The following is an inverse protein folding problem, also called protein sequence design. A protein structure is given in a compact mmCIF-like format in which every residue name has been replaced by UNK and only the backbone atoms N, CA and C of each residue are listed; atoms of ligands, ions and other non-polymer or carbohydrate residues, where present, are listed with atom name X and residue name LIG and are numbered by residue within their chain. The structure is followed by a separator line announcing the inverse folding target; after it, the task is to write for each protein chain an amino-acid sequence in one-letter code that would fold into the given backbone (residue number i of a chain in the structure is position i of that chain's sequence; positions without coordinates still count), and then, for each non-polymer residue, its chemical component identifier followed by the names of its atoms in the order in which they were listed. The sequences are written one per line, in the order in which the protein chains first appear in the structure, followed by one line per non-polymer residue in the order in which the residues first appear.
data_IF_633586726959
#
_entry.id   IF_633586726959
#
_cell.length_a   1.000
_cell.length_b   1.000
_cell.length_c   1.000
_cell.angle_alpha   90.00
_cell.angle_beta   90.00
_cell.angle_gamma   90.00
#
_symmetry.space_group_name_H-M   'P 1'
#
loop_
_entity.id
_entity.type
_entity.pdbx_description
1 polymer ?
#
# COMPACT_ATOMS: atom_id res chain seq x y z
N UNK A 1 20.31 -29.97 24.28
CA UNK A 1 20.66 -28.80 23.33
C UNK A 1 21.43 -29.35 22.23
N UNK A 2 22.20 -30.51 22.16
CA UNK A 2 22.78 -30.42 20.83
C UNK A 2 21.98 -30.44 19.56
N UNK A 3 20.97 -31.50 19.60
CA UNK A 3 20.30 -31.61 18.68
C UNK A 3 19.54 -30.14 17.88
N UNK A 4 19.56 -29.01 18.99
CA UNK A 4 19.16 -28.09 18.13
C UNK A 4 19.87 -27.19 17.56
N UNK A 5 20.79 -26.60 17.97
CA UNK A 5 22.60 -26.57 17.56
C UNK A 5 23.14 -27.51 16.31
N UNK A 6 22.51 -28.10 15.66
CA UNK A 6 22.65 -29.16 14.90
C UNK A 6 21.85 -28.63 13.96
N UNK A 7 20.59 -28.39 14.01
CA UNK A 7 19.45 -28.04 13.05
C UNK A 7 19.89 -26.93 12.84
N UNK A 8 20.67 -25.75 13.77
CA UNK A 8 20.55 -24.28 12.72
C UNK A 8 21.61 -24.50 12.06
N UNK A 9 22.61 -25.21 12.62
CA UNK A 9 23.72 -25.42 11.55
C UNK A 9 23.39 -25.60 10.07
N UNK A 10 22.24 -26.28 9.19
CA UNK A 10 21.73 -26.69 8.39
C UNK A 10 20.39 -25.98 7.88
N UNK A 11 20.95 -24.66 8.20
CA UNK A 11 19.80 -23.36 7.66
C UNK A 11 20.50 -22.83 6.16
N UNK A 12 19.26 -23.94 5.21
CA UNK A 12 19.77 -23.50 3.82
C UNK A 12 18.71 -22.00 3.56
N UNK A 13 19.65 -21.01 2.50
CA UNK A 13 18.93 -19.99 2.02
C UNK A 13 18.26 -20.03 0.56
N UNK A 14 18.69 -21.80 0.22
CA UNK A 14 17.84 -21.68 -1.19
C UNK A 14 16.73 -22.93 -0.61
N UNK A 15 15.65 -21.83 -0.50
CA UNK A 15 14.70 -21.95 -0.94
C UNK A 15 13.49 -22.60 -1.92
N UNK A 16 14.28 -22.11 -2.66
CA UNK A 16 13.61 -22.69 -4.01
C UNK A 16 13.22 -24.49 -4.07
N UNK A 17 11.91 -24.71 -4.42
CA UNK A 17 11.29 -26.01 -4.75
C UNK A 17 11.41 -26.27 -6.21
N UNK A 18 11.44 -24.88 -6.99
CA UNK A 18 11.63 -25.35 -8.24
C UNK A 18 12.85 -25.19 -9.30
N UNK A 19 13.95 -25.72 -9.99
CA UNK A 19 15.18 -25.55 -10.81
C UNK A 19 14.20 -24.47 -12.10
N UNK A 20 14.58 -23.29 -11.80
CA UNK A 20 14.49 -22.22 -13.27
C UNK A 20 15.19 -22.34 -14.34
N UNK A 21 14.92 -22.01 -15.03
CA UNK A 21 16.06 -21.50 -16.12
C UNK A 21 16.38 -19.95 -15.84
N UNK A 22 17.60 -19.65 -16.45
CA UNK A 22 17.68 -18.29 -16.31
C UNK A 22 16.75 -17.18 -16.79
N UNK A 23 16.41 -17.45 -18.12
CA UNK A 23 15.47 -16.42 -18.38
C UNK A 23 14.37 -16.70 -17.65
N UNK A 24 13.62 -17.78 -17.09
CA UNK A 24 12.66 -18.05 -16.15
C UNK A 24 12.45 -17.46 -15.15
N UNK A 25 13.71 -17.65 -14.57
CA UNK A 25 14.44 -16.60 -13.14
C UNK A 25 14.17 -15.08 -13.52
N UNK A 26 14.50 -14.61 -14.44
CA UNK A 26 14.59 -13.37 -14.91
C UNK A 26 12.73 -12.83 -14.72
N UNK A 27 12.49 -13.40 -15.42
CA UNK A 27 11.27 -12.82 -16.05
C UNK A 27 10.26 -12.97 -14.69
N UNK A 28 10.37 -13.81 -14.01
CA UNK A 28 9.89 -13.75 -12.56
C UNK A 28 10.10 -12.89 -11.39
N UNK A 29 11.89 -12.30 -11.54
CA UNK A 29 12.18 -11.44 -10.75
C UNK A 29 11.65 -9.79 -11.65
N UNK A 30 11.04 -10.07 -12.65
CA UNK A 30 10.60 -8.59 -13.27
C UNK A 30 9.23 -9.00 -12.55
N UNK A 31 8.54 -9.52 -12.32
CA UNK A 31 7.10 -10.04 -12.25
C UNK A 31 7.05 -9.51 -10.69
N UNK A 32 8.11 -10.49 -9.98
CA UNK A 32 7.72 -10.01 -8.29
C UNK A 32 7.95 -7.83 -8.43
N UNK A 33 9.21 -7.66 -9.30
CA UNK A 33 9.21 -6.00 -9.09
C UNK A 33 7.79 -5.58 -9.40
N UNK A 34 7.11 -5.87 -10.47
CA UNK A 34 6.12 -5.55 -10.81
C UNK A 34 4.83 -5.30 -9.86
N UNK A 35 4.65 -6.36 -9.18
CA UNK A 35 3.79 -6.68 -8.27
C UNK A 35 4.47 -5.50 -7.11
N UNK A 36 5.43 -5.34 -6.07
CA UNK A 36 6.16 -4.71 -5.28
C UNK A 36 5.26 -3.10 -6.00
N UNK A 37 5.86 -2.81 -6.70
CA UNK A 37 5.54 -1.51 -7.25
C UNK A 37 3.86 -0.90 -7.24
N UNK A 38 3.26 -2.44 -7.64
CA UNK A 38 1.59 -2.02 -8.02
C UNK A 38 0.97 -2.15 -6.66
N UNK A 39 1.62 -2.34 -5.67
CA UNK A 39 1.52 -2.99 -3.90
C UNK A 39 1.53 -1.23 -3.47
N UNK A 40 2.75 -0.13 -4.17
CA UNK A 40 2.77 0.40 -3.89
C UNK A 40 1.96 1.84 -4.25
N UNK A 41 1.04 1.21 -5.17
CA UNK A 41 0.80 2.52 -6.45
C UNK A 41 -0.98 3.29 -5.34
N UNK A 42 -1.10 2.05 -4.72
CA UNK A 42 -2.62 3.13 -3.90
C UNK A 42 -1.79 3.77 -3.21
N UNK A 43 -1.23 3.55 -2.25
CA UNK A 43 -0.83 4.27 -1.10
C UNK A 43 -0.05 5.44 -1.54
N UNK A 44 1.02 5.29 -2.84
CA UNK A 44 1.48 6.54 -3.58
C UNK A 44 0.83 7.74 -3.67
N UNK A 45 -0.69 7.49 -4.39
CA UNK A 45 -1.86 8.83 -4.65
C UNK A 45 -1.92 9.66 -3.43
N UNK A 46 -2.30 8.93 -2.19
CA UNK A 46 -2.71 9.25 -1.17
C UNK A 46 -0.95 10.06 -0.67
N UNK A 47 0.05 9.99 -0.82
CA UNK A 47 0.99 10.26 -0.05
C UNK A 47 0.95 11.79 0.24
N UNK A 48 0.21 12.66 -0.54
CA UNK A 48 0.07 14.06 -0.77
C UNK A 48 -0.66 14.09 0.87
N UNK A 49 -1.10 13.36 1.17
CA UNK A 49 -1.75 13.37 3.15
C UNK A 49 -0.25 13.50 3.90
N UNK A 50 0.44 13.10 3.52
CA UNK A 50 1.76 12.79 4.90
C UNK A 50 2.80 13.22 4.44
N UNK A 51 2.79 13.85 2.86
CA UNK A 51 4.08 14.97 2.60
C UNK A 51 3.65 16.45 2.67
N UNK A 52 2.60 17.00 3.02
CA UNK A 52 2.53 18.28 3.23
C UNK A 52 2.94 18.58 4.60
N UNK A 53 2.93 17.36 5.60
CA UNK A 53 3.23 18.12 6.86
C UNK A 53 4.62 17.82 7.15
N UNK A 54 5.55 17.36 5.51
CA UNK A 54 7.08 17.24 6.07
C UNK A 54 7.84 18.47 6.32
N UNK A 55 9.08 19.04 6.73
CA UNK A 55 9.70 19.83 6.75
C UNK A 55 9.72 20.71 5.39
N UNK A 56 10.20 19.84 4.70
CA UNK A 56 10.80 19.83 3.13
C UNK A 56 10.81 18.73 1.81
N UNK A 57 10.43 19.51 1.21
CA UNK A 57 10.71 18.43 -0.12
C UNK A 57 11.94 17.82 -0.22
N UNK A 58 13.37 18.27 0.12
CA UNK A 58 14.34 17.48 0.24
C UNK A 58 14.44 16.58 1.33
N UNK A 59 14.08 16.66 2.45
CA UNK A 59 13.93 15.97 3.40
C UNK A 59 13.35 14.46 3.16
N UNK A 60 11.88 14.95 2.66
CA UNK A 60 10.99 13.65 2.05
C UNK A 60 11.93 13.00 0.72
N UNK A 61 12.02 13.35 -0.21
CA UNK A 61 13.27 12.84 -1.16
C UNK A 61 14.24 11.93 -0.64
N UNK A 62 14.64 12.21 0.75
CA UNK A 62 15.98 11.85 1.26
C UNK A 62 15.42 10.92 2.07
N UNK A 63 14.44 10.75 2.95
CA UNK A 63 13.53 9.62 3.52
C UNK A 63 13.23 8.68 2.59
N UNK A 64 12.92 8.93 1.89
CA UNK A 64 12.22 7.76 0.30
C UNK A 64 13.20 7.25 0.07
N UNK A 65 14.10 7.66 -0.73
CA UNK A 65 15.69 7.48 -1.43
C UNK A 65 16.34 6.41 -0.28
N UNK A 66 16.05 6.86 1.00
CA UNK A 66 17.34 5.65 1.88
C UNK A 66 16.10 4.96 2.72
N UNK A 67 15.26 5.37 3.24
CA UNK A 67 14.01 5.32 4.27
C UNK A 67 13.51 3.69 3.76
N UNK A 68 12.84 3.85 2.43
CA UNK A 68 11.97 2.92 1.54
C UNK A 68 13.18 1.31 2.02
N UNK A 69 14.33 1.51 0.67
CA UNK A 69 15.16 0.76 0.05
C UNK A 69 16.04 0.05 1.65
N UNK A 70 16.11 0.69 2.20
CA UNK A 70 17.10 0.34 3.57
C UNK A 70 15.91 -0.37 4.77
N UNK A 71 14.99 -0.18 5.24
CA UNK A 71 14.02 -1.42 5.59
C UNK A 71 13.28 -2.39 5.04
N UNK A 72 13.04 -1.97 4.07
CA UNK A 72 12.84 -3.38 2.46
C UNK A 72 13.81 -4.73 2.91
N UNK A 73 15.43 -3.67 2.44
CA UNK A 73 16.43 -4.90 2.71
C UNK A 73 16.36 -5.76 4.08
N UNK A 74 16.18 -4.96 4.91
CA UNK A 74 16.39 -5.42 6.43
C UNK A 74 15.22 -6.31 7.05
N UNK A 75 13.96 -5.82 6.31
CA UNK A 75 13.25 -6.49 6.69
C UNK A 75 13.13 -7.93 5.82
N UNK A 76 13.75 -8.09 4.56
CA UNK A 76 13.58 -9.19 3.79
C UNK A 76 14.36 -10.13 4.08
N UNK A 77 15.87 -9.82 4.91
CA UNK A 77 16.99 -9.96 5.18
C UNK A 77 16.30 -11.22 6.65
N UNK A 78 15.44 -10.64 7.50
CA UNK A 78 15.02 -10.72 8.96
C UNK A 78 13.96 -12.03 8.75
N UNK A 79 13.22 -11.65 6.83
CA UNK A 79 11.92 -12.89 6.82
C UNK A 79 12.91 -14.13 6.22
N UNK A 80 13.59 -13.77 5.76
CA UNK A 80 14.43 -14.61 4.73
C UNK A 80 15.14 -15.94 6.02
N UNK A 81 16.17 -15.38 6.87
CA UNK A 81 16.72 -15.55 8.03
C UNK A 81 15.32 -16.65 8.82
N UNK A 82 14.14 -16.20 9.57
CA UNK A 82 12.79 -16.54 10.34
C UNK A 82 12.32 -17.72 9.41
N UNK A 83 11.96 -17.90 8.00
CA UNK A 83 11.67 -18.27 7.02
C UNK A 83 12.36 -19.77 6.77
N UNK A 84 13.77 -19.70 7.10
CA UNK A 84 14.74 -20.53 6.64
C UNK A 84 14.29 -21.55 7.73
N UNK A 85 14.62 -20.57 9.18
CA UNK A 85 15.18 -21.06 10.76
C UNK A 85 14.08 -21.75 10.49
N UNK A 86 12.61 -21.76 10.52
CA UNK A 86 11.33 -22.39 10.61
C UNK A 86 11.81 -23.86 9.98
N UNK A 87 11.84 -23.62 8.78
CA UNK A 87 12.23 -25.20 8.04
C UNK A 87 13.29 -26.19 8.45
N UNK A 88 14.02 -25.72 9.36
CA UNK A 88 15.74 -26.55 9.86
C UNK A 88 14.84 -26.66 11.35
N UNK A 89 14.19 -26.10 11.78
CA UNK A 89 13.54 -26.41 13.46
C UNK A 89 11.94 -27.19 13.21
N UNK A 90 11.21 -26.85 12.47
CA UNK A 90 9.84 -27.77 12.42
C UNK A 90 9.75 -28.40 11.14
N UNK A 91 10.45 -28.93 10.30
CA UNK A 91 10.55 -29.29 8.97
C UNK A 91 10.01 -28.57 7.50
N UNK A 92 9.05 -27.72 8.09
CA UNK A 92 7.93 -26.99 6.80
C UNK A 92 8.38 -25.61 7.24
N UNK A 93 8.62 -24.75 6.04
CA UNK A 93 8.64 -23.00 5.91
C UNK A 93 7.04 -22.93 6.05
N UNK A 94 7.18 -22.40 7.31
CA UNK A 94 6.38 -21.55 7.69
C UNK A 94 6.47 -19.74 7.70
N UNK A 95 5.07 -18.99 6.57
CA UNK A 95 5.25 -17.85 5.72
C UNK A 95 4.61 -16.88 7.20
N UNK A 96 3.63 -17.22 7.51
CA UNK A 96 2.85 -16.83 8.35
C UNK A 96 3.93 -16.61 10.05
N UNK A 97 3.71 -15.05 10.24
CA UNK A 97 4.73 -14.53 11.00
C UNK A 97 3.69 -14.82 12.41
N UNK A 98 2.08 -14.64 12.24
CA UNK A 98 1.32 -14.82 13.76
C UNK A 98 1.71 -16.89 13.85
N UNK A 99 1.77 -17.83 13.16
CA UNK A 99 2.30 -19.14 13.43
C UNK A 99 3.06 -19.33 13.70
N UNK A 100 4.64 -18.53 13.08
CA UNK A 100 5.77 -18.69 13.49
C UNK A 100 5.82 -18.03 15.32
N UNK A 101 5.61 -17.16 15.45
CA UNK A 101 5.35 -16.17 17.46
C UNK A 101 4.72 -17.55 17.84
N UNK A 102 3.99 -18.39 17.42
CA UNK A 102 2.71 -19.05 18.52
C UNK A 102 3.46 -20.62 18.78
N UNK A 103 4.73 -20.71 18.11
CA UNK A 103 5.60 -21.75 17.95
C UNK A 103 7.29 -21.63 19.02
N UNK A 104 7.05 -19.82 19.67
CA UNK A 104 8.85 -19.73 19.91
C UNK A 104 8.90 -20.39 21.28
N UNK A 105 6.99 -21.64 22.39
CA UNK A 105 7.77 -22.25 23.09
C UNK A 105 7.58 -21.58 24.71
N UNK A 106 7.76 -20.46 24.65
CA UNK A 106 7.65 -19.88 25.67
C UNK A 106 6.36 -18.91 25.85
N UNK A 107 5.50 -18.81 26.58
CA UNK A 107 3.96 -17.93 26.66
C UNK A 107 3.99 -16.67 26.89
N UNK A 108 5.12 -16.06 27.73
CA UNK A 108 5.47 -14.80 28.09
C UNK A 108 5.98 -13.64 26.20
N UNK A 109 7.08 -14.69 25.66
CA UNK A 109 7.27 -14.47 24.57
C UNK A 109 6.39 -14.36 23.38
N UNK A 110 5.33 -15.71 23.32
CA UNK A 110 4.23 -15.48 22.37
C UNK A 110 3.42 -14.66 22.53
N UNK A 111 3.28 -13.96 23.94
CA UNK A 111 1.86 -12.86 24.52
C UNK A 111 3.11 -11.79 23.19
N UNK A 112 4.35 -11.36 24.11
CA UNK A 112 4.61 -9.90 23.43
C UNK A 112 4.50 -10.23 22.28
N UNK A 113 4.99 -10.84 21.14
CA UNK A 113 4.85 -11.13 20.03
C UNK A 113 3.55 -11.20 19.54
N UNK A 114 2.28 -11.48 19.82
CA UNK A 114 1.43 -11.12 19.83
C UNK A 114 0.89 -9.93 19.59
N UNK A 115 1.05 -9.40 21.07
CA UNK A 115 1.05 -7.82 21.03
C UNK A 115 1.76 -6.36 20.40
N UNK A 116 3.00 -7.27 19.94
CA UNK A 116 3.79 -6.65 18.67
C UNK A 116 2.77 -6.31 17.66
N UNK A 117 2.16 -7.72 16.93
CA UNK A 117 1.95 -8.12 15.97
C UNK A 117 0.16 -7.04 15.66
N UNK A 118 -0.61 -6.86 16.70
CA UNK A 118 -1.52 -6.08 16.60
C UNK A 118 -1.09 -4.84 16.99
N UNK A 119 -0.17 -4.37 17.60
CA UNK A 119 -0.09 -2.68 17.31
C UNK A 119 0.65 -2.60 16.12
N UNK A 120 1.17 -3.52 15.43
CA UNK A 120 1.84 -2.93 13.85
C UNK A 120 0.94 -3.16 13.15
N UNK A 121 -0.27 -3.78 12.81
CA UNK A 121 -1.40 -4.36 12.70
C UNK A 121 -2.24 -2.74 12.35
N UNK A 122 -2.85 -2.71 13.78
CA UNK A 122 -3.30 -1.21 14.00
C UNK A 122 -2.42 0.00 13.36
N UNK A 123 -1.00 -0.10 13.58
CA UNK A 123 -0.50 1.06 13.12
C UNK A 123 -0.34 1.07 11.52
N UNK A 124 -0.55 0.17 10.68
CA UNK A 124 -0.12 0.45 9.17
C UNK A 124 -1.38 0.68 8.89
N UNK A 125 -2.67 0.00 9.46
CA UNK A 125 -4.06 0.35 8.91
C UNK A 125 -4.07 1.96 9.16
N UNK A 126 -3.86 2.58 10.15
CA UNK A 126 -4.17 4.17 10.44
C UNK A 126 -3.59 4.58 9.79
N UNK A 127 -2.02 4.56 9.22
CA UNK A 127 -1.39 5.16 8.22
C UNK A 127 -1.32 5.03 6.64
N UNK A 128 -1.93 3.57 5.90
CA UNK A 128 -2.25 3.31 4.93
C UNK A 128 -3.73 3.73 4.42
N UNK A 129 -4.47 3.68 5.04
CA UNK A 129 -6.03 3.32 4.79
C UNK A 129 -7.21 3.99 5.90
N UNK A 130 -6.53 4.58 7.09
CA UNK A 130 -7.62 5.80 7.79
C UNK A 130 -7.29 6.73 7.34
N UNK A 131 -6.27 7.47 7.26
CA UNK A 131 -5.66 8.54 7.55
C UNK A 131 -6.39 9.85 5.86
N UNK A 132 -6.27 8.92 4.60
CA UNK A 132 -6.58 9.38 3.60
C UNK A 132 -7.89 9.60 3.66
N UNK A 133 -9.24 8.49 3.52
CA UNK A 133 -10.25 8.87 3.87
C UNK A 133 -10.92 9.84 4.40
N UNK A 134 -10.34 9.83 5.51
CA UNK A 134 -10.52 11.08 6.85
C UNK A 134 -10.05 12.30 6.38
N UNK A 135 -9.17 12.56 5.34
CA UNK A 135 -8.78 13.71 4.88
C UNK A 135 -10.12 13.66 3.37
N UNK A 136 -10.54 12.72 2.77
CA UNK A 136 -11.22 12.96 1.66
C UNK A 136 -12.71 13.23 2.13
N UNK A 137 -13.31 12.97 3.03
CA UNK A 137 -14.44 13.96 4.06
C UNK A 137 -14.37 14.82 4.24
N UNK A 138 -13.47 15.14 5.06
CA UNK A 138 -13.10 16.65 5.54
C UNK A 138 -13.10 17.59 4.09
N UNK A 139 -12.78 17.67 3.30
CA UNK A 139 -12.43 17.98 2.26
C UNK A 139 -13.29 18.23 1.35
N UNK A 140 -14.66 17.14 1.19
CA UNK A 140 -15.81 17.36 1.01
C UNK A 140 -16.58 18.52 1.57
N UNK A 141 -16.87 19.06 2.66
CA UNK A 141 -17.37 19.85 3.17
C UNK A 141 -16.28 20.52 4.34
N UNK A 142 -15.60 21.05 4.01
CA UNK A 142 -14.36 21.48 5.29
C UNK A 142 -15.06 22.15 6.32
N UNK A 143 -15.95 23.28 5.76
CA UNK A 143 -16.90 23.98 6.96
C UNK A 143 -17.50 23.20 8.11
N UNK A 144 -18.01 21.58 7.80
CA UNK A 144 -19.13 21.27 8.22
C UNK A 144 -18.23 19.28 8.62
N UNK A 145 -17.58 19.16 8.21
CA UNK A 145 -16.88 18.02 8.56
C UNK A 145 -15.45 17.91 8.98
N UNK A 146 -15.08 18.06 9.99
CA UNK A 146 -13.84 18.14 10.75
C UNK A 146 -13.26 16.77 10.18
N UNK A 147 -11.66 16.59 10.35
CA UNK A 147 -10.55 15.53 10.51
C UNK A 147 -11.56 14.13 10.92
N UNK A 148 -11.56 14.93 12.34
CA UNK A 148 -12.42 13.71 13.21
C UNK A 148 -13.54 13.12 12.74
N UNK A 149 -14.33 14.04 12.18
CA UNK A 149 -15.91 13.72 11.94
C UNK A 149 -16.02 12.34 10.68
N UNK A 150 -14.93 13.16 9.59
CA UNK A 150 -14.37 12.15 8.40
C UNK A 150 -13.95 11.06 8.35
N UNK A 151 -12.81 11.03 10.03
CA UNK A 151 -12.42 9.97 10.51
C UNK A 151 -13.66 8.79 10.80
N UNK A 152 -14.78 9.37 11.32
CA UNK A 152 -16.06 8.33 12.16
C UNK A 152 -16.58 7.94 10.86
N UNK A 153 -16.64 9.11 9.85
CA UNK A 153 -17.80 8.15 8.77
C UNK A 153 -16.51 7.23 7.68
N UNK A 154 -15.79 7.43 7.43
CA UNK A 154 -14.56 6.15 7.02
C UNK A 154 -14.73 4.93 7.83
N UNK A 155 -14.79 5.43 9.29
CA UNK A 155 -14.51 3.77 9.96
C UNK A 155 -16.22 3.06 9.96
N UNK A 156 -16.86 3.63 10.58
CA UNK A 156 -18.70 3.35 10.05
C UNK A 156 -18.73 2.82 8.92
N UNK A 157 -18.24 3.37 7.71
CA UNK A 157 -18.38 3.53 6.08
C UNK A 157 -17.91 2.03 5.58
N UNK A 158 -16.58 1.62 6.54
CA UNK A 158 -15.97 0.52 6.42
C UNK A 158 -16.87 -1.00 6.47
N UNK A 159 -16.93 -0.78 7.83
CA UNK A 159 -17.39 -1.70 8.68
C UNK A 159 -19.17 -2.11 7.90
N UNK A 160 -20.00 -1.02 7.52
CA UNK A 160 -20.93 -1.16 6.43
C UNK A 160 -20.82 -1.78 5.36
N UNK A 161 -19.31 -1.35 4.88
CA UNK A 161 -19.11 -2.08 3.29
C UNK A 161 -18.97 -3.66 3.59
N UNK A 162 -19.21 -4.67 4.86
CA UNK A 162 -18.58 -5.76 5.28
C UNK A 162 -17.76 -6.20 4.62
N UNK A 163 -16.45 -6.07 5.01
CA UNK A 163 -15.43 -6.58 3.99
C UNK A 163 -15.29 -7.99 4.32
N UNK A 164 -15.48 -8.46 5.15
CA UNK A 164 -15.88 -10.18 5.44
C UNK A 164 -16.87 -10.82 4.41
N UNK A 165 -17.61 -10.17 4.16
CA UNK A 165 -18.57 -10.51 2.66
C UNK A 165 -17.76 -11.19 1.89
N UNK A 166 -16.63 -9.95 0.83
CA UNK A 166 -16.25 -10.22 0.13
C UNK A 166 -15.14 -11.35 0.45
N UNK A 167 -14.60 -11.75 1.19
CA UNK A 167 -13.94 -13.50 1.19
C UNK A 167 -14.24 -14.34 1.67
N UNK A 168 -15.60 -14.23 1.43
CA UNK A 168 -16.17 -15.39 1.20
C UNK A 168 -16.42 -16.11 -0.26
N UNK A 169 -16.52 -15.09 -0.93
CA UNK A 169 -16.26 -15.26 -2.65
C UNK A 169 -15.20 -14.95 -3.30
N UNK A 170 -14.23 -15.44 -4.05
CA UNK A 170 -13.47 -15.56 -4.56
C UNK A 170 -13.63 -15.07 -5.69
N UNK A 171 -14.58 -14.50 -6.30
CA UNK A 171 -15.21 -13.98 -7.60
C UNK A 171 -15.33 -12.34 -7.28
N UNK A 172 -16.01 -11.97 -6.33
CA UNK A 172 -16.10 -10.75 -5.80
C UNK A 172 -14.72 -10.13 -5.77
N UNK A 173 -13.79 -11.24 -4.77
CA UNK A 173 -12.68 -10.10 -4.40
C UNK A 173 -11.69 -10.05 -5.98
N UNK A 174 -12.09 -10.76 -6.98
CA UNK A 174 -11.78 -10.36 -8.29
C UNK A 174 -12.08 -9.20 -9.10
N UNK A 175 -13.48 -9.58 -9.33
CA UNK A 175 -14.28 -8.00 -10.06
C UNK A 175 -14.05 -6.95 -9.27
N UNK A 176 -13.92 -6.72 -7.57
CA UNK A 176 -13.29 -5.68 -7.19
C UNK A 176 -12.41 -4.84 -7.55
N UNK A 177 -11.08 -6.00 -7.35
CA UNK A 177 -9.83 -5.35 -7.50
C UNK A 177 -9.71 -5.06 -8.61
N UNK A 178 -10.57 -5.43 -9.93
CA UNK A 178 -10.24 -5.30 -11.77
C UNK A 178 -10.78 -4.19 -11.64
N UNK A 179 -12.03 -4.06 -10.83
CA UNK A 179 -12.83 -2.40 -11.12
C UNK A 179 -11.75 -1.31 -11.10
N UNK A 180 -11.56 -2.02 -9.23
CA UNK A 180 -10.45 -0.72 -8.68
C UNK A 180 -9.12 -0.57 -9.68
N UNK A 181 -8.23 -1.60 -10.02
CA UNK A 181 -7.70 -1.35 -10.86
C UNK A 181 -7.80 -0.31 -12.07
N UNK A 182 -8.75 -0.78 -12.65
CA UNK A 182 -9.13 -0.28 -14.34
C UNK A 182 -9.47 1.18 -13.82
N UNK A 183 -9.78 1.93 -12.49
CA UNK A 183 -9.80 3.14 -12.63
C UNK A 183 -8.95 4.12 -11.89
N UNK A 184 -8.06 3.36 -10.96
CA UNK A 184 -6.89 3.94 -10.31
C UNK A 184 -5.75 4.34 -11.43
N UNK A 185 -5.54 3.26 -12.04
CA UNK A 185 -4.22 3.34 -13.04
C UNK A 185 -4.53 4.57 -14.26
N UNK A 186 -5.76 4.45 -14.88
CA UNK A 186 -6.07 5.24 -15.64
C UNK A 186 -5.62 7.45 -14.54
N UNK A 187 -6.62 6.66 -13.76
CA UNK A 187 -6.84 8.22 -13.05
C UNK A 187 -4.91 8.70 -12.52
N UNK A 188 -4.25 7.75 -11.93
CA UNK A 188 -2.67 8.28 -11.70
C UNK A 188 -2.31 8.77 -13.14
N UNK A 189 -2.34 7.87 -14.58
CA UNK A 189 -2.19 8.69 -15.50
C UNK A 189 -2.67 9.61 -15.89
N UNK A 190 -3.31 10.37 -15.72
CA UNK A 190 -4.00 11.64 -16.40
C UNK A 190 -3.08 12.49 -15.19
N UNK A 191 -3.21 12.53 -13.71
CA UNK A 191 -2.77 13.31 -12.48
C UNK A 191 -1.17 13.63 -13.02
N UNK A 192 -0.33 12.68 -13.12
CA UNK A 192 1.03 12.42 -13.51
C UNK A 192 1.31 13.46 -15.28
N UNK A 193 0.40 13.25 -16.26
CA UNK A 193 0.50 14.08 -17.17
C UNK A 193 0.22 15.10 -17.52
N UNK A 194 -1.36 15.84 -16.50
CA UNK A 194 -1.33 17.21 -16.52
C UNK A 194 -0.61 17.55 -15.59
N UNK A 195 0.01 17.47 -14.13
CA UNK A 195 1.09 18.20 -13.33
C UNK A 195 2.35 18.36 -14.55
N UNK A 196 2.75 17.36 -15.05
CA UNK A 196 4.34 17.47 -15.72
C UNK A 196 4.37 17.51 -17.02
N UNK A 197 3.68 17.69 -17.81
CA UNK A 197 3.46 17.61 -19.31
C UNK A 197 2.77 18.89 -20.04
N UNK A 198 1.44 19.25 -19.20
CA UNK A 198 0.47 20.09 -19.12
C UNK A 198 0.78 21.63 -18.21
N UNK A 199 0.82 21.15 -17.47
CA UNK A 199 1.29 22.25 -16.17
C UNK A 199 2.54 22.31 -16.05
N UNK A 200 3.60 21.66 -16.58
CA UNK A 200 4.95 21.89 -16.40
C UNK A 200 5.52 22.03 -14.64
N UNK A 201 4.99 21.42 -13.60
CA UNK A 201 5.23 21.70 -12.69
C UNK A 201 4.70 22.51 -11.79
N UNK A 202 3.95 23.52 -12.32
CA UNK A 202 3.21 25.22 -12.15
C UNK A 202 1.86 24.67 -11.24
N UNK A 203 1.30 24.84 -10.11
CA UNK A 203 0.02 24.51 -9.94
C UNK A 203 -0.14 26.12 -9.01
N UNK A 204 -1.34 27.14 -9.32
CA UNK A 204 -2.12 27.88 -8.59
C UNK A 204 -2.22 27.69 -7.51
N UNK A 205 -1.98 28.02 -6.37
CA UNK A 205 -2.47 26.97 -5.06
C UNK A 205 -3.80 28.01 -4.64
N UNK A 206 -3.68 29.39 -4.61
CA UNK A 206 -5.07 30.55 -4.71
C UNK A 206 -5.96 29.80 -5.37
N UNK A 207 -5.61 29.28 -6.59
CA UNK A 207 -6.79 28.91 -7.57
C UNK A 207 -7.31 27.57 -7.19
N UNK A 208 -6.54 26.84 -6.53
CA UNK A 208 -7.26 25.62 -5.69
C UNK A 208 -8.48 25.27 -4.96
N UNK A 209 -8.46 26.66 -4.15
CA UNK A 209 -9.25 27.23 -2.77
C UNK A 209 -10.48 27.67 -3.75
N UNK A 210 -10.72 28.31 -5.23
CA UNK A 210 -11.58 29.07 -5.46
C UNK A 210 -12.41 28.05 -6.54
N UNK A 211 -13.62 28.56 -5.60
CA UNK A 211 -14.86 27.27 -6.41
C UNK A 211 -16.02 28.67 -6.92
N UNK A 212 -15.30 29.26 -7.37
CA UNK A 212 -16.19 30.40 -8.63
C UNK A 212 -16.05 29.97 -9.97
N UNK A 213 -16.59 30.54 -10.77
CA UNK A 213 -16.65 30.31 -12.19
C UNK A 213 -15.21 31.37 -12.49
N UNK A 214 -14.63 32.15 -12.18
CA UNK A 214 -13.87 32.71 -12.45
C UNK A 214 -12.30 31.64 -12.26
N UNK A 215 -12.11 30.92 -11.16
CA UNK A 215 -11.42 29.74 -10.82
C UNK A 215 -10.55 28.81 -11.70
N UNK A 216 -9.10 28.91 -11.88
CA UNK A 216 -8.65 28.59 -13.12
C UNK A 216 -8.51 26.94 -12.92
N UNK A 217 -9.35 26.17 -11.77
CA UNK A 217 -9.73 24.75 -11.94
C UNK A 217 -11.60 25.09 -11.93
N UNK A 218 -11.83 25.26 -12.12
CA UNK A 218 -13.58 25.45 -12.18
C UNK A 218 -13.96 24.87 -13.62
N UNK A 219 -12.89 25.36 -14.92
CA UNK A 219 -13.67 24.57 -15.55
C UNK A 219 -14.62 24.56 -16.06
N UNK A 220 -15.55 24.10 -16.49
CA UNK A 220 -16.97 23.50 -16.76
C UNK A 220 -17.69 23.21 -15.47
N UNK A 221 -18.29 23.97 -14.71
CA UNK A 221 -19.48 23.72 -13.65
C UNK A 221 -18.66 23.24 -12.45
N UNK A 222 -17.53 23.26 -12.46
CA UNK A 222 -16.84 22.21 -11.45
C UNK A 222 -15.77 20.91 -11.63
N UNK A 223 -16.07 20.51 -13.15
CA UNK A 223 -15.93 19.78 -13.71
C UNK A 223 -14.91 19.84 -15.02
N UNK A 224 -13.16 19.12 -15.23
CA UNK A 224 -12.74 19.11 -16.24
C UNK A 224 -13.61 17.91 -17.31
N UNK A 225 -13.86 18.37 -18.12
CA UNK A 225 -14.26 17.90 -19.46
C UNK A 225 -13.99 16.67 -20.35
N UNK A 226 -12.16 17.26 -20.27
CA UNK A 226 -10.81 16.94 -20.83
C UNK A 226 -10.46 15.41 -19.80
N UNK A 227 -10.40 15.82 -18.81
CA UNK A 227 -9.65 14.77 -18.13
C UNK A 227 -10.65 13.57 -18.06
N UNK A 228 -12.26 13.97 -17.35
CA UNK A 228 -13.29 12.98 -17.70
C UNK A 228 -12.89 12.55 -19.10
N UNK A 229 -12.86 12.88 -20.56
CA UNK A 229 -12.90 12.12 -21.72
C UNK A 229 -11.80 11.47 -21.82
N UNK A 230 -10.84 11.71 -20.65
CA UNK A 230 -9.46 11.02 -20.94
C UNK A 230 -9.98 9.82 -20.41
N UNK A 231 -10.63 9.86 -19.08
CA UNK A 231 -10.86 8.73 -18.20
C UNK A 231 -11.21 7.77 -18.34
N UNK A 232 -12.74 8.16 -19.19
CA UNK A 232 -13.85 7.11 -19.93
C UNK A 232 -13.08 5.85 -20.67
N UNK A 233 -11.96 6.16 -21.56
CA UNK A 233 -11.27 5.28 -22.80
C UNK A 233 -10.61 4.74 -22.17
N UNK A 234 -9.43 5.26 -21.25
CA UNK A 234 -8.58 4.58 -20.25
C UNK A 234 -9.20 3.39 -19.67
N UNK A 235 -10.35 3.62 -18.92
CA UNK A 235 -11.18 2.91 -18.13
C UNK A 235 -11.56 1.60 -19.08
N UNK A 236 -11.87 1.43 -19.95
CA UNK A 236 -12.59 1.16 -21.08
C UNK A 236 -11.48 0.09 -21.43
N UNK A 237 -10.49 0.64 -21.95
CA UNK A 237 -9.42 -0.17 -22.32
C UNK A 237 -8.45 -1.16 -21.29
N UNK A 238 -8.67 -0.82 -20.05
CA UNK A 238 -8.25 -1.41 -18.56
C UNK A 238 -8.92 -2.78 -18.22
N UNK A 239 -10.23 -2.77 -18.88
CA UNK A 239 -10.94 -4.18 -18.87
C UNK A 239 -10.42 -5.37 -19.88
#
# INVERSE_FOLDING_TARGET
MDCIQDRIRRISFTLASKSLSAGEQTWQMITATALVVSYFSGPLLNFGDFSRYGKSMGEIRRCNRWGLPFNFLLFSIVTVVIVSGTQSLFGRMITDPIETVSRVGNDLAVAIGLLTMITATIGINIVANFVSPAFDFSNCSPQKISFRTGGMIAAVGSILLTPWNLFNSPELIHYTLDVLGAFIGPLFGILIADFYLIKRGKVSVDDLFDDTPEGKYWYRNGFNPKAIGALIPSVAVGW
#
